data_IF_518598999187
#
_entry.id   IF_518598999187
#
_cell.length_a   1.000
_cell.length_b   1.000
_cell.length_c   1.000
_cell.angle_alpha   90.00
_cell.angle_beta   90.00
_cell.angle_gamma   90.00
#
_symmetry.space_group_name_H-M   'P 1'
#
loop_
_entity.id
_entity.type
_entity.pdbx_description
1 polymer ?
#
# COMPACT_ATOMS: atom_id res chain seq x y z
N UNK A 1 -6.29 8.55 16.93
CA UNK A 1 -6.85 8.21 15.85
C UNK A 1 -5.38 7.05 15.48
N UNK A 2 -5.12 5.95 14.83
CA UNK A 2 -4.84 5.26 14.12
C UNK A 2 -4.91 4.73 12.96
N UNK A 3 -3.98 4.98 12.05
CA UNK A 3 -4.27 5.00 10.57
C UNK A 3 -2.89 3.46 10.44
N UNK A 4 -3.62 2.62 9.87
CA UNK A 4 -3.08 1.21 9.04
C UNK A 4 -3.28 1.38 7.87
N UNK A 5 -1.97 1.08 7.09
CA UNK A 5 -1.71 1.29 5.94
C UNK A 5 -1.17 -0.62 5.57
N UNK A 6 -2.10 -1.13 4.46
CA UNK A 6 -1.81 -2.23 4.14
C UNK A 6 -0.73 -2.08 2.83
N UNK A 7 0.06 -2.67 2.79
CA UNK A 7 1.17 -2.79 1.45
C UNK A 7 1.56 -3.83 0.88
N UNK A 8 1.42 -4.40 -0.17
CA UNK A 8 2.35 -5.17 -0.67
C UNK A 8 3.73 -5.36 -1.32
N UNK A 9 4.60 -5.96 -0.21
CA UNK A 9 5.67 -6.17 -0.83
C UNK A 9 6.50 -4.60 -0.08
N UNK A 10 6.53 -4.31 1.28
CA UNK A 10 7.24 -3.22 1.56
C UNK A 10 8.69 -2.73 1.19
N UNK A 11 9.08 -3.54 0.25
CA UNK A 11 10.41 -3.75 -0.16
C UNK A 11 10.38 -3.52 -1.41
N UNK A 12 9.29 -3.52 -2.27
CA UNK A 12 9.78 -3.27 -3.84
C UNK A 12 9.82 -2.00 -4.22
N UNK A 13 10.92 -1.45 -4.89
CA UNK A 13 11.01 -0.15 -5.51
C UNK A 13 10.18 0.07 -6.77
N UNK A 14 8.94 0.31 -6.29
CA UNK A 14 7.65 0.54 -7.47
C UNK A 14 7.14 2.49 -6.84
N UNK A 15 6.24 2.53 -7.82
CA UNK A 15 5.35 3.50 -7.52
C UNK A 15 4.38 3.84 -6.20
N UNK A 16 3.61 2.39 -6.37
CA UNK A 16 2.74 1.88 -5.10
C UNK A 16 3.58 2.18 -4.06
N UNK A 17 4.66 1.41 -3.45
CA UNK A 17 5.26 1.20 -2.27
C UNK A 17 5.66 2.69 -1.77
N UNK A 18 6.34 3.81 -2.88
CA UNK A 18 6.77 4.97 -2.82
C UNK A 18 5.39 5.72 -2.58
N UNK A 19 4.04 5.69 -2.78
CA UNK A 19 3.33 6.41 -2.60
C UNK A 19 2.95 6.02 -0.59
N UNK A 20 2.53 4.94 -0.87
CA UNK A 20 1.96 4.47 0.68
C UNK A 20 2.83 5.24 1.12
N UNK A 21 4.56 4.99 1.58
CA UNK A 21 5.40 5.79 2.39
C UNK A 21 5.39 6.94 2.22
N UNK A 22 5.06 7.80 1.54
CA UNK A 22 5.08 9.08 1.65
C UNK A 22 3.84 9.45 2.23
N UNK A 23 2.52 8.68 1.97
CA UNK A 23 1.32 8.62 3.18
C UNK A 23 1.53 8.23 4.06
N UNK A 24 2.62 7.63 4.65
CA UNK A 24 2.80 7.22 5.78
C UNK A 24 3.45 8.25 6.59
N UNK A 25 4.39 9.30 5.57
CA UNK A 25 4.84 10.28 6.62
C UNK A 25 4.63 11.34 6.47
N UNK A 26 3.33 11.33 5.80
CA UNK A 26 2.07 12.91 5.85
C UNK A 26 1.98 12.76 6.87
N UNK A 27 1.03 11.38 6.80
CA UNK A 27 0.23 11.13 8.46
C UNK A 27 1.01 11.09 9.67
N UNK A 28 1.93 10.71 9.59
CA UNK A 28 3.28 10.96 10.99
C UNK A 28 3.32 11.84 11.15
N UNK A 29 3.59 12.96 10.47
CA UNK A 29 4.12 14.43 10.31
C UNK A 29 2.94 15.02 10.95
N UNK A 30 2.03 15.06 10.60
CA UNK A 30 0.24 15.42 11.41
C UNK A 30 -0.02 14.72 12.83
N UNK A 31 1.22 13.73 13.06
CA UNK A 31 0.99 13.60 14.49
C UNK A 31 0.63 12.31 14.80
N UNK A 32 -0.33 11.81 13.42
CA UNK A 32 -0.93 10.70 13.86
C UNK A 32 0.08 9.18 14.36
N UNK A 33 -0.82 8.04 14.95
CA UNK A 33 -0.46 7.22 14.88
C UNK A 33 -0.47 6.53 13.79
N UNK A 34 0.33 5.96 13.09
CA UNK A 34 0.63 5.26 11.94
C UNK A 34 1.50 4.06 11.52
N UNK A 35 0.57 2.46 11.25
CA UNK A 35 0.90 1.35 11.30
C UNK A 35 1.44 0.84 9.76
N UNK A 36 2.40 1.02 9.24
CA UNK A 36 2.28 0.14 7.89
C UNK A 36 2.94 -1.31 7.94
N UNK A 37 1.81 -1.85 7.38
CA UNK A 37 1.75 -3.43 7.51
C UNK A 37 2.09 -3.94 6.17
N UNK A 38 3.32 -4.68 6.15
CA UNK A 38 3.22 -5.67 4.70
C UNK A 38 2.57 -6.60 4.88
N UNK A 39 1.61 -7.23 3.87
CA UNK A 39 0.32 -8.18 3.67
C UNK A 39 0.95 -9.01 2.96
N UNK A 40 2.48 -9.34 2.27
CA UNK A 40 2.92 -9.96 1.56
C UNK A 40 4.12 -10.33 2.58
N UNK A 41 4.25 -11.83 3.29
CA UNK A 41 4.92 -12.08 3.79
C UNK A 41 6.44 -12.46 3.50
N UNK A 42 7.61 -12.29 4.08
CA UNK A 42 8.77 -12.92 3.75
C UNK A 42 8.96 -12.26 5.01
N UNK A 43 9.77 -13.75 5.95
CA UNK A 43 9.80 -14.13 7.40
C UNK A 43 11.08 -13.70 7.94
N UNK A 44 12.29 -13.40 6.88
CA UNK A 44 13.53 -13.77 7.49
C UNK A 44 14.21 -12.12 8.14
N UNK A 45 13.84 -12.06 9.10
CA UNK A 45 14.82 -10.68 9.76
C UNK A 45 13.77 -9.77 9.62
N UNK A 46 14.23 -8.55 10.50
CA UNK A 46 13.84 -7.15 10.83
C UNK A 46 14.26 -6.31 9.34
N UNK A 47 14.77 -6.75 8.92
CA UNK A 47 15.42 -6.46 6.94
C UNK A 47 14.69 -6.27 6.24
N UNK A 48 13.61 -7.37 6.45
CA UNK A 48 12.68 -7.45 5.26
C UNK A 48 11.17 -6.45 5.76
N UNK A 49 11.32 -5.33 6.37
CA UNK A 49 10.12 -4.43 6.97
C UNK A 49 11.42 -3.45 6.41
N UNK A 50 12.53 -3.24 6.20
CA UNK A 50 13.00 -1.92 5.63
C UNK A 50 12.38 -1.31 4.19
N UNK A 51 12.31 -0.33 3.98
CA UNK A 51 11.47 0.28 3.24
C UNK A 51 13.09 0.57 1.96
N UNK A 52 13.00 1.04 0.61
CA UNK A 52 13.94 1.08 0.09
C UNK A 52 13.75 2.60 0.10
N UNK A 53 12.39 2.92 0.65
CA UNK A 53 12.71 4.72 0.68
C UNK A 53 12.35 5.57 2.22
N UNK A 54 12.85 6.81 2.22
CA UNK A 54 12.71 7.56 3.44
C UNK A 54 11.55 7.23 4.20
N UNK A 55 11.77 6.52 5.24
CA UNK A 55 10.19 6.52 6.61
C UNK A 55 10.58 7.22 7.89
N UNK A 56 9.42 8.16 7.91
CA UNK A 56 9.64 8.92 9.10
C UNK A 56 9.61 8.31 10.50
N UNK A 57 10.38 8.33 11.37
CA UNK A 57 10.55 7.60 12.71
C UNK A 57 9.68 7.28 13.87
N UNK A 58 8.68 8.18 13.48
CA UNK A 58 6.67 7.25 13.74
C UNK A 58 6.18 6.65 13.22
N UNK A 59 6.57 6.29 11.82
CA UNK A 59 5.62 5.07 11.32
C UNK A 59 6.64 3.86 11.57
N UNK A 60 5.62 2.73 12.14
CA UNK A 60 5.65 1.48 13.08
C UNK A 60 5.54 0.57 11.33
N UNK A 61 6.47 0.04 11.44
CA UNK A 61 6.55 -1.29 10.60
C UNK A 61 6.71 -2.58 11.21
N UNK A 62 5.15 -3.25 10.23
CA UNK A 62 5.32 -4.71 10.79
C UNK A 62 4.77 -5.65 9.77
N UNK A 63 5.66 -7.17 9.15
CA UNK A 63 4.64 -8.01 8.56
C UNK A 63 3.13 -8.73 9.40
N UNK A 64 2.37 -8.73 8.34
CA UNK A 64 1.11 -9.41 8.98
C UNK A 64 1.56 -11.00 9.61
N UNK A 65 2.33 -11.56 9.02
CA UNK A 65 2.63 -12.49 9.51
C UNK A 65 3.35 -12.65 11.18
N UNK A 66 4.04 -11.59 11.49
CA UNK A 66 4.88 -11.54 12.55
C UNK A 66 4.28 -10.59 13.50
N UNK A 67 3.07 -10.07 13.08
CA UNK A 67 2.49 -8.77 13.92
C UNK A 67 1.84 -8.72 15.26
N UNK A 68 1.91 -10.29 15.53
CA UNK A 68 0.94 -11.12 17.03
C UNK A 68 2.08 -11.94 17.16
N UNK A 69 2.63 -12.36 18.91
CA UNK A 69 3.44 -13.07 19.20
C UNK A 69 2.96 -14.15 20.14
N UNK A 70 1.27 -13.97 19.91
CA UNK A 70 0.24 -14.97 20.68
C UNK A 70 -0.37 -15.39 19.56
N UNK A 71 0.08 -15.33 18.49
CA UNK A 71 -0.74 -16.44 17.76
C UNK A 71 -0.38 -17.82 17.77
N UNK A 72 -1.78 -18.85 18.14
CA UNK A 72 -0.80 -20.55 18.15
C UNK A 72 -0.03 -20.82 17.17
N UNK A 73 0.66 -22.06 17.51
CA UNK A 73 1.81 -22.52 16.82
C UNK A 73 1.08 -23.54 15.23
N UNK A 74 -0.29 -23.98 16.01
CA UNK A 74 -0.69 -24.24 14.62
C UNK A 74 -1.35 -23.66 13.20
N UNK A 75 -1.37 -22.48 13.57
CA UNK A 75 -1.74 -21.08 12.73
C UNK A 75 -0.92 -20.36 12.75
N UNK A 76 0.29 -20.47 13.07
CA UNK A 76 1.70 -19.69 12.89
C UNK A 76 2.53 -19.92 11.54
N UNK A 77 2.47 -19.11 10.61
CA UNK A 77 3.17 -19.00 9.45
C UNK A 77 4.33 -18.78 9.42
N UNK A 78 5.36 -18.59 10.86
CA UNK A 78 6.42 -17.72 10.65
C UNK A 78 7.41 -18.79 10.47
N UNK A 79 8.57 -18.70 9.70
CA UNK A 79 9.33 -19.60 8.52
C UNK A 79 8.54 -20.09 7.08
N UNK A 80 7.88 -19.94 6.98
CA UNK A 80 7.03 -19.90 5.19
C UNK A 80 7.68 -18.91 4.41
N UNK A 81 8.12 -19.85 3.15
CA UNK A 81 9.05 -18.32 2.10
C UNK A 81 7.84 -17.90 1.13
N UNK A 82 8.78 -16.83 0.43
CA UNK A 82 7.74 -15.26 0.46
C UNK A 82 6.98 -16.05 -0.96
N UNK A 83 5.41 -15.46 -0.52
CA UNK A 83 4.50 -16.16 -1.46
C UNK A 83 4.09 -14.80 -1.87
N UNK A 84 3.26 -14.92 -3.23
CA UNK A 84 2.64 -13.96 -3.73
C UNK A 84 0.99 -13.77 -2.55
N UNK A 85 0.30 -12.58 -2.48
CA UNK A 85 -0.85 -12.51 -1.85
C UNK A 85 -1.51 -13.54 -1.90
N UNK A 86 -1.88 -13.91 -3.28
CA UNK A 86 -3.21 -14.77 -4.20
C UNK A 86 -2.66 -16.21 -3.45
N UNK A 87 -1.71 -16.53 -3.64
CA UNK A 87 -1.02 -17.96 -3.00
C UNK A 87 -1.01 -18.00 -1.88
N UNK A 88 -0.72 -17.18 -0.85
CA UNK A 88 -1.39 -17.20 1.00
C UNK A 88 -2.79 -17.08 0.97
N UNK A 89 -3.71 -16.39 0.52
CA UNK A 89 -5.23 -16.05 0.11
C UNK A 89 -5.63 -17.61 -0.08
N UNK A 90 -5.14 -18.72 -1.13
CA UNK A 90 -5.86 -20.10 -1.17
C UNK A 90 -5.21 -21.02 -0.47
N UNK A 91 -4.35 -21.12 0.07
CA UNK A 91 -3.62 -22.27 0.94
C UNK A 91 -4.26 -22.23 2.68
N UNK A 92 -4.94 -23.15 2.94
CA UNK A 92 -6.10 -23.01 4.27
C UNK A 92 -4.85 -23.10 5.67
N UNK A 93 -3.92 -23.67 5.36
CA UNK A 93 -2.54 -22.92 6.55
C UNK A 93 -2.90 -21.71 6.56
N UNK A 94 -2.29 -20.90 5.63
CA UNK A 94 -2.21 -19.33 5.87
C UNK A 94 -3.62 -18.41 5.67
N UNK A 95 -4.43 -19.05 5.15
CA UNK A 95 -5.68 -18.55 5.54
C UNK A 95 -6.05 -18.91 7.14
N UNK A 96 -5.94 -19.66 8.17
CA UNK A 96 -6.30 -19.36 9.11
C UNK A 96 -5.74 -18.55 9.85
N UNK A 97 -3.91 -18.01 9.40
CA UNK A 97 -3.11 -17.30 10.13
C UNK A 97 -3.79 -15.74 9.87
N UNK A 98 -3.94 -15.46 8.53
CA UNK A 98 -4.09 -14.05 8.07
C UNK A 98 -5.98 -13.97 8.70
N UNK A 99 -6.67 -14.75 9.20
CA UNK A 99 -8.12 -14.45 9.57
C UNK A 99 -7.80 -14.03 11.23
N UNK A 100 -6.91 -15.10 11.89
CA UNK A 100 -6.38 -14.51 12.75
C UNK A 100 -6.10 -13.53 13.32
N UNK A 101 -4.75 -13.16 12.52
CA UNK A 101 -4.16 -11.87 12.85
C UNK A 101 -5.25 -10.82 11.86
N UNK A 102 -5.87 -10.22 11.27
CA UNK A 102 -6.71 -9.47 10.91
C UNK A 102 -8.18 -9.29 11.69
N UNK A 103 -9.02 -10.44 12.63
CA UNK A 103 -9.99 -10.41 13.02
C UNK A 103 -9.74 -9.71 14.04
N UNK A 104 -8.09 -9.73 14.88
CA UNK A 104 -7.23 -9.34 15.82
C UNK A 104 -6.76 -7.54 15.86
N UNK A 105 -6.75 -6.98 14.81
CA UNK A 105 -6.53 -6.29 14.11
C UNK A 105 -8.01 -5.34 14.37
N UNK A 106 -8.85 -6.15 13.99
CA UNK A 106 -10.22 -5.24 13.92
C UNK A 106 -10.64 -5.01 15.10
N UNK A 107 -10.23 -6.22 16.09
CA UNK A 107 -10.85 -5.94 17.92
C UNK A 107 -10.37 -4.91 18.93
N UNK A 108 -8.73 -4.34 18.19
CA UNK A 108 -7.98 -3.24 18.69
C UNK A 108 -8.61 -1.52 18.02
N UNK A 109 -9.35 -1.66 17.14
CA UNK A 109 -9.57 -0.48 16.44
C UNK A 109 -10.93 -0.26 16.80
N UNK A 110 -11.38 1.52 16.62
CA UNK A 110 -12.24 2.42 17.17
C UNK A 110 -12.60 3.32 15.92
N UNK A 111 -13.82 3.77 15.70
CA UNK A 111 -14.52 4.07 15.08
C UNK A 111 -13.67 5.50 14.92
N UNK A 112 -12.68 5.91 15.39
CA UNK A 112 -11.85 7.21 14.97
C UNK A 112 -10.98 6.49 14.42
N UNK A 113 -10.22 5.74 13.92
CA UNK A 113 -9.43 4.84 13.26
C UNK A 113 -9.50 4.77 11.58
N UNK A 114 -8.33 4.60 11.20
CA UNK A 114 -8.95 4.00 9.70
C UNK A 114 -7.46 3.22 9.34
N UNK A 115 -8.39 1.91 8.19
CA UNK A 115 -7.59 1.04 7.72
C UNK A 115 -7.44 1.55 5.92
N UNK A 116 -6.55 2.22 5.55
CA UNK A 116 -5.94 1.61 4.04
C UNK A 116 -5.17 0.79 3.62
N UNK A 117 -6.13 0.26 2.56
CA UNK A 117 -5.98 -0.64 1.37
C UNK A 117 -5.40 -0.22 0.06
N UNK A 118 -4.03 -0.88 -0.37
CA UNK A 118 -3.48 -0.45 -1.40
C UNK A 118 -3.53 -1.67 -2.27
N UNK A 119 -4.45 -2.40 -2.09
CA UNK A 119 -4.82 -3.82 -3.50
C UNK A 119 -6.85 -4.01 -2.55
N UNK A 120 -7.43 -4.41 -3.95
CA UNK A 120 -8.58 -4.77 -3.88
C UNK A 120 -8.88 -6.33 -2.70
N UNK A 121 -7.50 -7.16 -2.95
CA UNK A 121 -7.94 -8.56 -2.59
C UNK A 121 -7.42 -8.06 -0.59
N UNK A 122 -6.85 -7.05 0.03
CA UNK A 122 -6.80 -7.07 1.16
C UNK A 122 -7.47 -6.70 1.60
N UNK A 123 -8.53 -5.89 1.33
CA UNK A 123 -9.80 -5.43 1.63
C UNK A 123 -10.92 -6.58 1.68
N UNK A 124 -10.75 -7.84 0.88
CA UNK A 124 -11.68 -8.80 0.47
C UNK A 124 -11.08 -9.34 1.85
N UNK A 125 -10.00 -9.95 1.66
CA UNK A 125 -9.37 -11.05 2.80
C UNK A 125 -9.50 -10.38 4.46
N UNK A 126 -9.95 -9.23 4.84
CA UNK A 126 -9.75 -8.46 5.62
C UNK A 126 -11.58 -8.89 5.92
N UNK A 127 -12.56 -8.14 5.03
CA UNK A 127 -13.66 -8.87 5.48
C UNK A 127 -14.32 -10.27 5.48
N UNK A 128 -13.60 -10.94 4.48
CA UNK A 128 -13.85 -12.23 4.62
C UNK A 128 -13.54 -13.09 6.20
N UNK A 129 -12.23 -12.40 6.66
CA UNK A 129 -11.61 -12.83 7.88
C UNK A 129 -12.85 -12.33 9.47
N UNK A 130 -13.38 -11.07 8.82
CA UNK A 130 -14.39 -10.51 9.83
C UNK A 130 -15.82 -10.89 9.71
N UNK A 131 -15.98 -12.49 9.06
CA UNK A 131 -16.96 -12.68 8.82
C UNK A 131 -18.45 -11.54 8.12
N UNK A 132 -17.89 -10.81 7.35
CA UNK A 132 -18.20 -9.36 6.44
C UNK A 132 -18.72 -8.94 7.42
N UNK A 133 -18.54 -8.34 8.85
CA UNK A 133 -19.27 -7.92 9.82
C UNK A 133 -18.07 -6.33 9.25
N UNK A 134 -19.62 -5.01 9.20
CA UNK A 134 -18.87 -3.96 8.57
C UNK A 134 -17.81 -3.77 10.11
N UNK A 135 -16.67 -2.78 9.76
CA UNK A 135 -15.24 -2.42 10.56
C UNK A 135 -15.88 -1.25 11.54
N UNK A 136 -15.63 -1.08 12.68
CA UNK A 136 -15.60 -0.01 13.05
C UNK A 136 -14.82 1.35 12.87
N UNK A 137 -13.51 0.78 12.25
CA UNK A 137 -12.66 1.49 11.24
C UNK A 137 -12.93 2.48 10.21
N UNK A 138 -12.87 3.50 9.70
CA UNK A 138 -13.25 4.02 8.06
C UNK A 138 -12.03 3.11 7.81
N UNK A 139 -12.72 2.30 5.87
CA UNK A 139 -12.15 1.31 5.19
C UNK A 139 -11.76 2.27 4.29
N UNK A 140 -10.76 2.33 3.46
CA UNK A 140 -10.47 2.81 2.48
C UNK A 140 -9.75 2.62 1.46
N UNK A 141 -9.55 2.28 0.38
CA UNK A 141 -9.40 1.80 -0.39
C UNK A 141 -8.11 2.48 -1.87
N UNK A 142 -7.00 2.49 -1.77
CA UNK A 142 -6.48 3.22 -2.38
C UNK A 142 -6.22 2.83 -4.11
N UNK A 143 -6.79 3.25 -4.99
CA UNK A 143 -6.36 2.99 -6.17
C UNK A 143 -5.55 4.01 -6.95
N UNK A 144 -3.93 3.46 -7.83
CA UNK A 144 -3.24 3.61 -8.12
C UNK A 144 -2.84 3.54 -9.88
N UNK A 145 -3.65 2.84 -10.53
CA UNK A 145 -3.40 2.17 -11.63
C UNK A 145 -4.85 2.29 -12.57
N UNK A 146 -4.41 1.89 -13.51
CA UNK A 146 -5.78 1.69 -14.44
C UNK A 146 -6.16 0.56 -14.76
N UNK A 147 -7.12 0.07 -13.33
CA UNK A 147 -7.84 -0.91 -13.28
C UNK A 147 -8.53 -2.01 -14.41
N UNK A 148 -9.28 -1.21 -15.76
CA UNK A 148 -9.22 -1.41 -16.75
C UNK A 148 -8.48 -2.36 -17.61
N UNK A 149 -7.27 -2.55 -17.15
CA UNK A 149 -6.35 -3.61 -17.81
C UNK A 149 -6.32 -4.99 -16.67
N UNK A 150 -7.13 -4.75 -15.50
CA UNK A 150 -7.44 -5.86 -14.61
C UNK A 150 -8.54 -6.16 -13.89
N UNK A 151 -9.44 -6.62 -15.08
CA UNK A 151 -10.65 -6.71 -15.32
C UNK A 151 -10.80 -8.27 -13.28
N UNK A 152 -10.01 -8.80 -12.74
CA UNK A 152 -9.93 -9.32 -11.83
C UNK A 152 -10.08 -9.06 -10.65
N UNK A 153 -9.35 -7.87 -10.57
CA UNK A 153 -8.94 -6.93 -9.58
C UNK A 153 -10.22 -5.50 -9.21
N UNK A 154 -11.32 -5.46 -10.46
CA UNK A 154 -12.37 -4.71 -10.35
C UNK A 154 -13.41 -5.40 -9.85
N UNK A 155 -13.53 -6.44 -10.18
CA UNK A 155 -14.42 -7.46 -9.84
C UNK A 155 -14.62 -7.68 -8.46
N UNK A 156 -13.47 -7.90 -7.53
CA UNK A 156 -13.24 -7.96 -6.20
C UNK A 156 -13.30 -6.60 -5.75
N UNK A 157 -13.63 -5.54 -6.18
CA UNK A 157 -13.66 -4.13 -5.69
C UNK A 157 -15.12 -4.17 -5.75
N UNK A 158 -15.53 -4.80 -6.89
CA UNK A 158 -16.62 -4.48 -6.75
C UNK A 158 -18.19 -5.02 -5.58
N UNK A 159 -17.63 -6.29 -5.56
CA UNK A 159 -18.07 -7.65 -4.46
C UNK A 159 -18.01 -6.73 -2.87
N UNK A 160 -16.75 -5.58 -3.12
CA UNK A 160 -16.72 -5.49 -1.75
C UNK A 160 -17.19 -3.84 -1.71
N UNK A 161 -17.31 -2.92 -2.50
CA UNK A 161 -17.44 -1.45 -2.44
C UNK A 161 -18.55 -1.40 -1.13
N UNK A 162 -19.32 -1.98 -0.75
CA UNK A 162 -20.38 -1.81 0.17
C UNK A 162 -19.81 -1.71 1.55
N UNK A 163 -18.58 -1.93 1.63
CA UNK A 163 -18.07 -2.19 3.22
C UNK A 163 -16.91 -1.27 2.90
N UNK A 164 -16.43 -0.49 2.10
CA UNK A 164 -15.79 0.57 1.42
C UNK A 164 -16.33 2.43 2.12
N UNK A 165 -16.03 2.74 3.03
CA UNK A 165 -16.12 4.27 3.51
C UNK A 165 -15.34 5.23 2.20
N UNK A 166 -14.18 5.07 2.02
CA UNK A 166 -14.17 5.76 0.96
C UNK A 166 -12.82 4.97 -0.41
N UNK A 167 -13.22 5.56 -1.42
CA UNK A 167 -12.63 5.03 -2.87
C UNK A 167 -11.66 5.85 -3.09
N UNK A 168 -10.24 6.28 -2.82
CA UNK A 168 -9.33 7.46 -3.31
C UNK A 168 -8.83 6.91 -4.59
N UNK A 169 -9.01 7.58 -5.26
CA UNK A 169 -8.49 7.62 -6.42
C UNK A 169 -7.37 8.78 -6.68
N UNK A 170 -6.03 8.76 -7.43
CA UNK A 170 -4.72 9.02 -7.40
C UNK A 170 -5.08 10.20 -8.89
N UNK A 171 -6.43 10.16 -10.03
CA UNK A 171 -6.36 10.70 -11.10
C UNK A 171 -8.05 11.56 -11.29
N UNK A 172 -8.37 12.75 -11.46
CA UNK A 172 -9.64 13.15 -11.63
C UNK A 172 -10.33 12.27 -12.98
N UNK A 173 -9.55 11.52 -13.70
CA UNK A 173 -10.20 10.74 -14.47
C UNK A 173 -10.75 8.93 -14.15
N UNK A 174 -9.82 8.54 -13.54
CA UNK A 174 -9.82 7.29 -12.74
C UNK A 174 -11.53 7.93 -11.74
N UNK A 175 -11.69 8.67 -11.28
CA UNK A 175 -12.62 9.22 -10.42
C UNK A 175 -13.98 9.53 -11.36
N UNK A 176 -14.03 9.87 -12.23
CA UNK A 176 -15.22 9.47 -13.28
C UNK A 176 -15.41 8.39 -13.54
N UNK A 177 -14.11 7.63 -14.06
CA UNK A 177 -14.58 6.32 -14.38
C UNK A 177 -15.25 5.53 -13.42
N UNK A 178 -14.42 5.40 -11.94
CA UNK A 178 -15.19 4.90 -10.80
C UNK A 178 -16.84 5.41 -10.76
N UNK A 179 -17.08 6.20 -10.92
CA UNK A 179 -18.56 6.96 -11.14
C UNK A 179 -19.28 6.40 -12.14
N UNK A 180 -18.58 6.38 -13.48
CA UNK A 180 -19.41 5.86 -14.63
C UNK A 180 -19.45 4.44 -14.50
N UNK A 181 -18.56 3.62 -14.07
CA UNK A 181 -18.25 2.26 -14.85
C UNK A 181 -19.11 1.84 -13.36
N UNK A 182 -18.57 1.80 -12.24
CA UNK A 182 -19.41 1.06 -10.94
C UNK A 182 -20.39 1.79 -10.15
N UNK A 183 -20.80 2.55 -10.84
CA UNK A 183 -21.82 3.34 -10.58
C UNK A 183 -21.60 3.75 -9.18
N UNK A 184 -20.39 3.82 -8.40
CA UNK A 184 -20.11 4.12 -6.68
C UNK A 184 -20.35 5.69 -6.60
N UNK A 185 -21.35 5.45 -5.43
CA UNK A 185 -21.57 7.21 -5.17
C UNK A 185 -20.49 8.37 -4.87
N UNK A 186 -20.71 9.58 -5.51
CA UNK A 186 -20.08 10.02 -5.55
C UNK A 186 -19.07 10.76 -3.78
N UNK A 187 -19.97 10.86 -2.81
CA UNK A 187 -19.58 11.22 -1.67
C UNK A 187 -18.72 10.21 -1.45
N UNK A 188 -18.49 8.44 -1.42
CA UNK A 188 -17.16 7.92 -1.44
C UNK A 188 -16.55 8.17 -2.32
N UNK A 189 -16.14 8.48 -3.26
CA UNK A 189 -14.99 8.70 -3.99
C UNK A 189 -14.30 10.40 -3.74
N UNK A 190 -12.69 9.80 -3.55
CA UNK A 190 -12.01 10.73 -2.99
C UNK A 190 -10.88 11.12 -3.83
N UNK A 191 -10.62 12.20 -4.40
CA UNK A 191 -9.51 12.47 -5.54
C UNK A 191 -8.35 13.10 -4.60
N UNK A 192 -7.31 12.08 -4.23
CA UNK A 192 -5.84 12.42 -3.48
C UNK A 192 -4.76 12.10 -4.50
N UNK A 193 -4.34 13.36 -4.90
CA UNK A 193 -2.87 12.92 -6.07
C UNK A 193 -1.90 12.05 -4.94
N UNK A 194 -1.06 11.30 -5.46
CA UNK A 194 0.18 11.09 -4.93
C UNK A 194 1.26 11.90 -4.30
N UNK A 195 1.27 12.04 -2.93
CA UNK A 195 2.24 12.76 -2.38
C UNK A 195 3.26 12.62 -2.71
N UNK A 196 4.36 13.27 -2.84
CA UNK A 196 5.97 13.62 -3.27
C UNK A 196 6.41 14.26 -2.28
N UNK A 197 7.06 13.50 -1.60
CA UNK A 197 8.10 14.18 -0.66
C UNK A 197 9.46 14.58 -1.25
N UNK A 198 9.61 15.87 -1.00
CA UNK A 198 10.94 16.33 -1.67
C UNK A 198 11.75 15.26 -1.27
N UNK A 199 13.01 14.51 -2.06
CA UNK A 199 13.99 14.06 -1.67
C UNK A 199 15.14 15.16 -1.88
N UNK A 200 15.54 15.61 -0.31
CA UNK A 200 16.78 15.83 0.10
C UNK A 200 18.18 15.34 -0.33
N UNK A 201 18.76 15.23 -1.85
CA UNK A 201 19.61 14.74 -1.98
C UNK A 201 20.49 15.13 -0.89
N UNK A 202 21.11 14.39 -0.16
CA UNK A 202 22.26 14.83 0.15
C UNK A 202 24.06 15.57 -0.52
N UNK A 203 23.71 16.45 -0.48
CA UNK A 203 25.06 17.33 -1.15
C UNK A 203 25.97 16.09 -1.95
N UNK A 204 26.42 15.66 -1.38
CA UNK A 204 27.38 14.39 -2.05
C UNK A 204 26.77 12.91 -3.02
N UNK A 205 25.26 13.63 -2.56
CA UNK A 205 24.85 12.45 -3.96
C UNK A 205 24.02 13.17 -5.71
N UNK A 206 23.88 14.56 -4.70
CA UNK A 206 24.23 15.46 -6.10
C UNK A 206 25.13 16.22 -7.06
N UNK A 207 26.55 15.89 -6.17
CA UNK A 207 27.54 15.67 -6.66
C UNK A 207 27.78 14.76 -7.78
N UNK A 208 27.67 13.91 -7.07
CA UNK A 208 27.47 12.22 -8.39
C UNK A 208 26.99 12.40 -9.24
N UNK A 209 26.02 12.90 -9.45
CA UNK A 209 25.43 13.32 -10.34
C UNK A 209 25.98 14.41 -11.61
N UNK A 210 26.00 15.35 -10.80
CA UNK A 210 26.94 16.83 -11.56
C UNK A 210 28.03 16.19 -12.37
N UNK A 211 29.25 15.39 -11.70
CA UNK A 211 30.17 14.82 -12.30
C UNK A 211 30.58 14.19 -13.23
N UNK A 212 29.63 13.14 -13.17
CA UNK A 212 29.26 12.49 -14.84
C UNK A 212 28.76 13.32 -15.84
N UNK A 213 28.30 14.18 -15.56
CA UNK A 213 27.79 15.39 -16.36
C UNK A 213 28.58 16.41 -17.51
N UNK A 214 30.30 16.35 -16.68
CA UNK A 214 31.01 17.86 -17.41
C UNK A 214 31.03 17.50 -19.09
N UNK A 215 30.96 16.71 -19.60
CA UNK A 215 30.55 17.46 -20.83
C UNK A 215 29.15 17.82 -21.38
N UNK A 216 28.37 18.49 -20.33
CA UNK A 216 27.61 18.94 -20.33
C UNK A 216 27.69 20.78 -20.87
N UNK A 217 29.14 21.43 -20.08
CA UNK A 217 28.85 22.84 -20.79
C UNK A 217 28.98 23.66 -22.30
N UNK A 218 29.09 21.93 -23.00
CA UNK A 218 29.11 22.46 -24.59
C UNK A 218 27.33 22.77 -25.18
N UNK A 219 26.54 21.91 -24.45
CA UNK A 219 24.95 21.79 -24.64
C UNK A 219 24.33 22.63 -24.89
N UNK A 220 24.47 24.55 -24.10
CA UNK A 220 23.71 25.05 -24.26
C UNK A 220 22.36 25.66 -24.76
N UNK A 221 22.18 24.78 -25.82
CA UNK A 221 21.25 24.81 -27.10
C UNK A 221 19.43 23.88 -27.15
N UNK A 222 19.83 23.01 -25.97
CA UNK A 222 18.99 21.82 -26.01
C UNK A 222 18.39 21.78 -24.67
N UNK A 223 16.81 22.21 -24.39
CA UNK A 223 16.28 21.70 -23.24
C UNK A 223 15.98 20.06 -22.97
N UNK A 224 16.67 19.55 -22.11
CA UNK A 224 16.65 18.29 -21.85
C UNK A 224 15.37 17.61 -21.44
N UNK A 225 14.61 16.81 -21.60
CA UNK A 225 13.68 16.29 -20.96
C UNK A 225 13.70 14.86 -20.93
N UNK A 226 14.20 14.72 -19.18
CA UNK A 226 14.28 13.15 -19.05
C UNK A 226 12.83 12.46 -18.96
N UNK A 227 12.54 11.34 -19.23
CA UNK A 227 11.24 10.42 -18.60
C UNK A 227 11.83 8.98 -17.91
N UNK A 228 11.49 9.35 -16.93
CA UNK A 228 12.29 8.34 -15.79
C UNK A 228 10.39 6.86 -15.53
N UNK A 229 11.04 6.11 -15.85
CA UNK A 229 9.89 4.93 -15.86
C UNK A 229 10.80 3.66 -16.46
N UNK A 230 9.63 2.87 -15.51
CA UNK A 230 9.84 1.08 -16.38
C UNK A 230 9.37 1.03 -17.60
N UNK A 231 10.32 1.04 -18.37
CA UNK A 231 9.99 0.26 -19.79
C UNK A 231 10.31 -1.01 -19.62
N UNK A 232 8.74 -1.94 -19.80
CA UNK A 232 8.57 -3.23 -19.74
C UNK A 232 7.62 -3.36 -21.02
N UNK A 233 7.94 -4.48 -21.26
CA UNK A 233 7.00 -4.60 -22.73
C UNK A 233 5.84 -5.25 -21.88
N UNK A 234 4.56 -4.83 -22.41
CA UNK A 234 3.07 -4.98 -21.68
C UNK A 234 2.73 -6.85 -22.37
N UNK A 235 2.78 -7.69 -21.66
CA UNK A 235 2.26 -8.88 -22.65
C UNK A 235 0.80 -9.09 -22.32
#
# INVERSE_FOLDING_TARGET
MAVIIFVNGIRAVNGLVKSSINTANAFAEEGLDVHLINFVGNITGAEHLSPPFHLHPNVKTSSIIDLFNDIPENVSCRNIPFYSIHQQFFKAEYSAHYKHVLMKIESLLSEEDSIIFTHPLQLEMYRLANNNIKSKAKLIVQIHGNYMEEIHNYEILARNIDYVDYLQTVSDEMLEEMHSHFKIKKDKLVFIPNITYPISLEKKEADFFIKDNQDIDNAQKFKRISIVGSIQPRK
#
